data_IF_731688970725
#
_entry.id   IF_731688970725
#
_cell.length_a   1.000
_cell.length_b   1.000
_cell.length_c   1.000
_cell.angle_alpha   90.00
_cell.angle_beta   90.00
_cell.angle_gamma   90.00
#
_symmetry.space_group_name_H-M   'P 1'
#
loop_
_entity.id
_entity.type
_entity.pdbx_description
1 polymer ?
#
# COMPACT_ATOMS: atom_id res chain seq x y z
N UNK A 1 -3.23 -35.70 -35.61
CA UNK A 1 -4.84 -35.11 -34.95
C UNK A 1 -4.40 -33.93 -33.79
N UNK A 2 -5.28 -33.36 -34.24
CA UNK A 2 -5.00 -31.95 -33.18
C UNK A 2 -6.37 -32.46 -32.06
N UNK A 3 -5.56 -32.09 -31.38
CA UNK A 3 -6.41 -32.29 -30.04
C UNK A 3 -6.68 -31.04 -29.37
N UNK A 4 -8.04 -30.36 -29.26
CA UNK A 4 -8.16 -29.41 -28.84
C UNK A 4 -8.45 -29.93 -27.49
N UNK A 5 -8.11 -29.45 -26.40
CA UNK A 5 -8.67 -29.38 -25.09
C UNK A 5 -8.57 -27.80 -24.30
N UNK A 6 -9.70 -27.98 -22.79
CA UNK A 6 -9.87 -26.69 -22.07
C UNK A 6 -8.98 -27.26 -20.77
N UNK A 7 -8.04 -26.20 -20.93
CA UNK A 7 -7.33 -25.69 -19.38
C UNK A 7 -8.33 -25.73 -18.26
N UNK A 8 -8.70 -27.14 -17.32
CA UNK A 8 -9.30 -26.53 -16.37
C UNK A 8 -8.47 -26.18 -15.43
N UNK A 9 -8.59 -24.98 -14.85
CA UNK A 9 -7.43 -25.00 -13.36
C UNK A 9 -8.92 -25.32 -12.22
N UNK A 10 -8.45 -26.23 -11.07
CA UNK A 10 -9.00 -26.89 -10.32
C UNK A 10 -8.47 -26.09 -8.53
N UNK A 11 -9.66 -25.83 -8.29
CA UNK A 11 -9.31 -24.91 -7.13
C UNK A 11 -8.91 -25.84 -5.76
N UNK A 12 -8.53 -26.64 -5.85
CA UNK A 12 -8.07 -27.59 -4.58
C UNK A 12 -6.53 -27.36 -4.50
N UNK A 13 -5.76 -26.68 -5.52
CA UNK A 13 -4.71 -26.60 -5.44
C UNK A 13 -4.12 -25.35 -5.72
N UNK A 14 -5.16 -24.18 -5.76
CA UNK A 14 -4.89 -22.50 -5.75
C UNK A 14 -4.26 -22.19 -4.28
N UNK A 15 -4.59 -22.86 -2.92
CA UNK A 15 -4.12 -22.23 -2.06
C UNK A 15 -2.50 -22.88 -1.71
N UNK A 16 -2.22 -23.88 -1.86
CA UNK A 16 -1.00 -24.61 -2.01
C UNK A 16 -0.01 -23.76 -2.68
N UNK A 17 -0.83 -23.29 -4.02
CA UNK A 17 -0.19 -22.34 -5.37
C UNK A 17 0.62 -21.38 -4.56
N UNK A 18 -0.60 -20.59 -3.91
CA UNK A 18 -0.40 -19.33 -3.85
C UNK A 18 0.52 -19.28 -2.28
N UNK A 19 0.27 -19.88 -1.30
CA UNK A 19 1.37 -19.88 -0.45
C UNK A 19 2.71 -20.53 -0.67
N UNK A 20 2.69 -21.02 -2.07
CA UNK A 20 4.30 -21.29 -2.73
C UNK A 20 4.57 -20.06 -3.58
N UNK A 21 3.91 -19.35 -3.88
CA UNK A 21 4.46 -18.53 -4.85
C UNK A 21 5.06 -17.26 -4.09
N UNK A 22 4.32 -17.20 -3.03
CA UNK A 22 4.04 -15.57 -2.13
C UNK A 22 5.32 -15.99 -0.86
N UNK A 23 5.55 -16.90 -0.64
CA UNK A 23 6.22 -17.38 0.75
C UNK A 23 7.71 -16.36 0.46
N UNK A 24 8.25 -15.75 -0.54
CA UNK A 24 9.38 -14.66 -0.21
C UNK A 24 9.60 -14.20 1.17
N UNK A 25 7.79 -13.49 1.30
CA UNK A 25 8.05 -12.58 2.45
C UNK A 25 6.98 -12.92 3.24
N UNK A 26 6.54 -13.29 4.14
CA UNK A 26 5.60 -13.55 5.27
C UNK A 26 4.95 -12.16 5.52
N UNK A 27 5.59 -11.12 5.35
CA UNK A 27 5.21 -10.13 5.91
C UNK A 27 4.05 -9.33 4.78
N UNK A 28 4.21 -9.32 3.40
CA UNK A 28 3.40 -8.83 2.25
C UNK A 28 1.92 -8.67 2.64
N UNK A 29 1.42 -9.71 3.50
CA UNK A 29 -0.44 -10.05 3.17
C UNK A 29 -1.01 -8.69 4.11
N UNK A 30 0.09 -7.99 5.17
CA UNK A 30 -0.05 -6.87 5.92
C UNK A 30 -0.50 -5.61 4.79
N UNK A 31 0.44 -5.67 4.02
CA UNK A 31 0.38 -4.46 2.83
C UNK A 31 -1.04 -4.71 2.03
N UNK A 32 -1.14 -6.04 1.20
CA UNK A 32 -2.41 -6.03 0.67
C UNK A 32 -3.93 -5.70 1.57
N UNK A 33 -3.52 -6.46 2.25
CA UNK A 33 -5.15 -6.09 2.99
C UNK A 33 -5.60 -4.32 3.49
N UNK A 34 -3.94 -3.87 3.58
CA UNK A 34 -4.35 -2.64 4.25
C UNK A 34 -4.16 -1.58 3.08
N UNK A 35 -3.90 -2.29 1.94
CA UNK A 35 -3.80 -1.45 0.94
C UNK A 35 -5.70 -1.32 0.00
N UNK A 36 -5.90 -2.81 0.18
CA UNK A 36 -7.35 -3.01 0.17
C UNK A 36 -8.24 -2.23 0.47
N UNK A 37 -8.05 -1.97 1.98
CA UNK A 37 -8.43 -1.07 2.99
C UNK A 37 -8.65 0.46 2.34
N UNK A 38 -7.77 0.64 2.31
CA UNK A 38 -7.38 1.78 2.05
C UNK A 38 -8.20 2.09 0.36
N UNK A 39 -8.31 1.27 -0.46
CA UNK A 39 -9.23 1.58 -2.03
C UNK A 39 -10.42 1.49 -1.72
N UNK A 40 -10.85 0.54 -0.48
CA UNK A 40 -12.17 1.40 -0.49
C UNK A 40 -13.02 2.14 0.20
N UNK A 41 -11.55 2.91 0.69
CA UNK A 41 -12.09 4.36 1.56
C UNK A 41 -11.88 5.48 0.43
N UNK A 42 -11.04 5.08 -0.51
CA UNK A 42 -10.54 6.18 -1.67
C UNK A 42 -12.23 5.94 -2.30
N UNK A 43 -12.53 5.09 -3.14
CA UNK A 43 -14.00 4.67 -4.19
C UNK A 43 -14.92 5.31 -3.66
N UNK A 44 -15.01 5.23 -1.93
CA UNK A 44 -15.79 5.95 -1.16
C UNK A 44 -16.12 7.29 -1.29
N UNK A 45 -14.78 7.99 -1.18
CA UNK A 45 -14.27 9.43 -1.56
C UNK A 45 -14.67 9.50 -2.73
N UNK A 46 -14.66 9.23 -3.61
CA UNK A 46 -15.00 9.19 -5.13
C UNK A 46 -16.12 9.43 -5.41
N UNK A 47 -17.13 8.29 -4.72
CA UNK A 47 -18.71 8.30 -5.40
C UNK A 47 -19.21 8.97 -3.74
N UNK A 48 -18.64 9.91 -2.83
CA UNK A 48 -19.17 11.06 -2.27
C UNK A 48 -19.15 12.35 -3.24
N UNK A 49 -18.02 11.95 -4.11
CA UNK A 49 -17.34 13.51 -4.98
C UNK A 49 -18.48 13.96 -6.45
N UNK A 50 -18.39 12.69 -6.91
CA UNK A 50 -18.90 12.36 -7.94
C UNK A 50 -20.86 12.43 -7.54
N UNK A 51 -21.49 11.92 -6.52
CA UNK A 51 -22.72 12.18 -5.75
C UNK A 51 -23.74 11.08 -5.89
N UNK A 52 -22.38 9.96 -6.46
CA UNK A 52 -22.97 8.73 -6.06
C UNK A 52 -23.49 7.54 -4.88
N UNK A 53 -22.41 8.68 -3.82
CA UNK A 53 -22.52 8.43 -2.40
C UNK A 53 -23.41 9.68 -1.55
N UNK A 54 -24.70 9.25 -0.76
CA UNK A 54 -25.10 10.39 -0.18
C UNK A 54 -25.18 10.73 1.08
N UNK A 55 -24.42 9.44 1.85
CA UNK A 55 -24.47 9.53 2.99
C UNK A 55 -23.40 10.29 3.46
N UNK A 56 -23.05 10.56 4.84
CA UNK A 56 -21.90 10.86 5.50
C UNK A 56 -20.80 10.15 5.27
N UNK A 57 -19.70 10.87 5.16
CA UNK A 57 -18.15 10.13 5.18
C UNK A 57 -17.98 9.48 6.39
N UNK A 58 -18.16 10.30 7.38
CA UNK A 58 -18.07 10.18 8.74
C UNK A 58 -16.06 9.96 8.76
N UNK A 59 -15.78 9.45 9.73
CA UNK A 59 -13.93 9.83 10.00
C UNK A 59 -13.49 8.06 8.98
N UNK A 60 -12.79 8.93 8.18
CA UNK A 60 -12.00 7.59 7.26
C UNK A 60 -10.64 6.98 7.63
N UNK A 61 -10.45 6.24 8.59
CA UNK A 61 -9.66 5.81 9.14
C UNK A 61 -9.37 4.32 8.85
N UNK A 62 -8.43 3.76 8.35
CA UNK A 62 -8.58 2.40 8.57
C UNK A 62 -7.49 1.72 9.96
N UNK A 63 -8.48 0.88 10.69
CA UNK A 63 -7.70 0.36 11.98
C UNK A 63 -7.11 -0.87 11.76
N UNK A 64 -6.01 -1.04 12.51
CA UNK A 64 -5.25 -2.00 12.89
C UNK A 64 -5.14 -2.55 13.75
N UNK A 65 -5.79 -3.48 14.88
CA UNK A 65 -6.03 -3.78 15.86
C UNK A 65 -5.09 -5.38 16.51
N UNK A 66 -4.70 -5.72 17.33
CA UNK A 66 -4.19 -7.32 17.74
C UNK A 66 -4.93 -7.10 18.69
N UNK A 67 -5.44 -8.43 18.79
CA UNK A 67 -6.08 -9.21 20.05
C UNK A 67 -5.00 -10.62 20.18
N UNK A 68 -4.45 -10.82 21.42
CA UNK A 68 -3.12 -12.00 21.97
C UNK A 68 -4.50 -12.76 22.71
N UNK A 69 -5.69 -12.49 23.22
CA UNK A 69 -5.65 -13.50 23.58
C UNK A 69 -7.48 -14.08 22.79
N UNK A 70 -7.86 -13.74 21.72
CA UNK A 70 -8.05 -14.25 21.11
C UNK A 70 -7.12 -14.93 19.57
N UNK A 71 -6.15 -14.31 19.44
CA UNK A 71 -5.07 -14.72 18.85
C UNK A 71 -5.69 -14.23 17.16
N UNK A 72 -6.10 -12.96 17.47
CA UNK A 72 -6.27 -12.03 15.82
C UNK A 72 -5.49 -10.88 15.93
N UNK A 73 -5.57 -10.44 14.63
CA UNK A 73 -5.32 -9.23 13.89
C UNK A 73 -6.35 -8.88 13.17
N UNK A 74 -6.77 -7.72 13.27
CA UNK A 74 -8.04 -7.58 12.50
C UNK A 74 -7.46 -5.64 12.10
N UNK A 75 -7.90 -5.81 10.76
CA UNK A 75 -8.03 -4.96 9.95
C UNK A 75 -9.61 -3.98 9.26
N UNK A 76 -9.80 -3.10 10.19
CA UNK A 76 -11.28 -2.65 9.65
C UNK A 76 -10.96 -1.23 8.94
N UNK A 77 -11.52 -1.19 8.07
CA UNK A 77 -12.17 0.24 7.34
C UNK A 77 -13.69 1.15 7.17
N UNK A 78 -13.61 2.11 7.34
CA UNK A 78 -14.96 2.49 6.86
C UNK A 78 -15.00 3.15 5.28
N UNK A 79 -14.92 2.02 4.30
CA UNK A 79 -14.89 2.71 2.62
C UNK A 79 -16.33 1.74 2.49
N UNK A 80 -16.42 1.36 1.06
CA UNK A 80 -17.14 0.60 0.57
C UNK A 80 -18.56 -0.40 1.03
N UNK A 81 -17.74 -0.92 1.78
CA UNK A 81 -17.75 -2.45 2.36
C UNK A 81 -18.40 -3.05 1.22
N UNK A 82 -19.00 -4.31 1.21
CA UNK A 82 -19.25 -5.50 0.51
C UNK A 82 -20.43 -5.85 0.67
N UNK A 83 -21.50 -6.28 -0.47
CA UNK A 83 -22.93 -6.98 -0.36
C UNK A 83 -22.38 -8.47 -0.64
N UNK A 84 -23.64 -9.31 -0.65
CA UNK A 84 -23.63 -10.94 -0.52
C UNK A 84 -22.89 -11.30 -2.04
N UNK A 85 -23.14 -10.50 -3.06
CA UNK A 85 -23.27 -10.73 -4.91
C UNK A 85 -21.74 -10.31 -4.58
N UNK A 86 -21.43 -9.11 -3.92
CA UNK A 86 -20.03 -8.87 -4.22
C UNK A 86 -18.88 -9.48 -3.45
N UNK A 87 -18.70 -10.11 -2.15
CA UNK A 87 -18.08 -11.17 -1.85
C UNK A 87 -18.49 -12.49 -2.37
N UNK A 88 -19.14 -12.65 -3.03
CA UNK A 88 -19.26 -14.12 -4.60
C UNK A 88 -18.23 -13.98 -5.47
N UNK A 89 -18.38 -12.40 -5.83
CA UNK A 89 -17.78 -12.35 -7.04
C UNK A 89 -16.70 -11.42 -6.72
N UNK A 90 -15.96 -10.91 -5.82
CA UNK A 90 -14.86 -10.48 -5.79
C UNK A 90 -13.91 -11.41 -4.51
N UNK A 91 -14.55 -12.19 -3.67
CA UNK A 91 -13.83 -13.23 -2.73
C UNK A 91 -13.61 -14.39 -3.40
N UNK A 92 -14.71 -15.11 -3.46
CA UNK A 92 -14.81 -16.38 -4.10
C UNK A 92 -14.76 -16.55 -5.47
N UNK A 93 -14.89 -16.04 -6.38
CA UNK A 93 -14.03 -16.08 -7.44
C UNK A 93 -12.43 -15.47 -7.68
N UNK A 94 -11.83 -16.81 -7.53
CA UNK A 94 -10.42 -16.13 -7.81
C UNK A 94 -9.89 -15.50 -9.31
N UNK A 95 -9.51 -14.32 -8.84
CA UNK A 95 -8.47 -13.68 -9.95
C UNK A 95 -9.47 -13.00 -10.46
N UNK A 96 -10.69 -11.96 -9.94
CA UNK A 96 -11.61 -11.16 -10.14
C UNK A 96 -11.51 -10.03 -9.37
N UNK A 97 -11.51 -8.39 -9.73
CA UNK A 97 -10.94 -7.20 -9.37
C UNK A 97 -11.92 -6.47 -8.55
N UNK A 98 -12.53 -6.08 -7.55
CA UNK A 98 -13.51 -4.75 -8.01
C UNK A 98 -12.77 -3.23 -7.81
N UNK A 99 -11.44 -3.36 -8.11
CA UNK A 99 -11.13 -2.32 -8.33
C UNK A 99 -10.44 -2.29 -10.18
N UNK A 100 -10.56 -3.31 -11.05
CA UNK A 100 -10.32 -3.06 -12.05
C UNK A 100 -11.52 -2.48 -12.73
N UNK A 101 -13.04 -3.28 -12.53
CA UNK A 101 -14.23 -2.30 -12.80
C UNK A 101 -14.35 -1.19 -12.46
N UNK A 102 -13.93 -0.85 -11.38
CA UNK A 102 -14.04 0.65 -10.63
C UNK A 102 -13.26 1.33 -11.68
N UNK A 103 -12.07 1.17 -12.07
CA UNK A 103 -10.93 2.10 -13.11
C UNK A 103 -12.05 2.06 -14.07
N UNK A 104 -12.65 1.06 -15.21
CA UNK A 104 -13.42 1.15 -16.18
C UNK A 104 -14.07 1.89 -16.40
N UNK A 105 -15.13 1.43 -15.31
CA UNK A 105 -16.16 3.01 -15.21
C UNK A 105 -15.62 4.46 -14.96
N UNK A 106 -14.26 4.47 -14.27
CA UNK A 106 -14.40 5.97 -13.43
C UNK A 106 -12.82 6.14 -14.29
N UNK A 107 -12.36 6.58 -15.38
CA UNK A 107 -11.29 6.35 -16.11
C UNK A 107 -10.23 7.51 -15.92
N UNK A 108 -11.10 8.75 -15.46
CA UNK A 108 -10.47 9.70 -15.05
C UNK A 108 -9.67 10.00 -13.38
N UNK A 109 -9.90 9.06 -12.84
CA UNK A 109 -9.83 8.75 -11.22
C UNK A 109 -8.84 7.36 -11.22
N UNK A 110 -8.24 6.69 -12.64
CA UNK A 110 -7.51 5.50 -13.02
C UNK A 110 -6.45 5.01 -11.88
N UNK A 111 -5.34 6.86 -11.84
CA UNK A 111 -4.78 6.52 -10.89
C UNK A 111 -4.80 7.04 -9.31
N UNK A 112 -6.08 6.53 -8.63
CA UNK A 112 -5.67 6.80 -7.41
C UNK A 112 -6.27 4.92 -6.79
N UNK A 113 -6.50 3.96 -7.24
CA UNK A 113 -6.87 3.00 -6.99
C UNK A 113 -5.23 2.03 -6.88
N UNK A 114 -4.60 1.27 -5.59
CA UNK A 114 -3.75 0.44 -5.56
C UNK A 114 -3.87 -0.72 -6.22
N UNK A 115 -5.03 -1.27 -5.67
CA UNK A 115 -5.06 -2.73 -6.44
C UNK A 115 -5.15 -2.97 -7.44
N UNK A 116 -4.42 -4.12 -8.07
CA UNK A 116 -5.11 -4.44 -10.18
C UNK A 116 -5.48 -5.78 -9.77
N UNK A 117 -4.76 -7.02 -9.14
CA UNK A 117 -4.99 -8.34 -9.03
C UNK A 117 -5.79 -8.93 -8.03
N UNK A 118 -6.61 -9.69 -8.21
CA UNK A 118 -8.21 -10.43 -7.06
C UNK A 118 -7.31 -11.41 -6.43
N UNK A 119 -6.30 -11.14 -6.06
CA UNK A 119 -4.88 -12.53 -5.42
C UNK A 119 -4.43 -11.81 -4.04
N UNK A 120 -4.41 -10.58 -4.05
CA UNK A 120 -4.20 -10.06 -2.56
C UNK A 120 -4.47 -10.37 -1.28
N UNK A 121 -5.49 -10.55 -1.50
CA UNK A 121 -6.43 -11.04 -0.04
C UNK A 121 -6.39 -12.58 0.27
N UNK A 122 -5.41 -13.36 -0.58
CA UNK A 122 -5.47 -14.50 -0.02
C UNK A 122 -4.08 -14.83 0.44
N UNK A 123 -3.44 -13.45 0.27
CA UNK A 123 -2.01 -13.62 1.66
C UNK A 123 -2.57 -13.94 3.08
N UNK A 124 -3.60 -13.22 3.26
CA UNK A 124 -4.01 -13.64 4.38
C UNK A 124 -3.68 -14.99 5.15
N UNK A 125 -4.03 -15.97 4.25
CA UNK A 125 -3.78 -17.28 4.89
C UNK A 125 -2.51 -17.82 4.71
N UNK A 126 -1.23 -17.27 4.12
CA UNK A 126 -0.07 -17.19 4.75
C UNK A 126 0.35 -17.21 6.59
N UNK A 127 -0.39 -16.57 7.07
CA UNK A 127 -0.16 -16.18 8.48
C UNK A 127 -1.36 -16.33 9.06
N UNK A 128 -2.37 -16.98 8.69
CA UNK A 128 -3.57 -17.45 9.44
C UNK A 128 -4.39 -18.74 9.29
N UNK A 129 -4.56 -19.24 10.04
CA UNK A 129 -5.55 -20.34 9.88
C UNK A 129 -6.64 -20.32 9.67
N UNK A 130 -7.53 -19.01 9.61
CA UNK A 130 -8.47 -18.67 9.98
C UNK A 130 -9.24 -17.49 8.84
N UNK A 131 -9.58 -16.92 8.25
CA UNK A 131 -10.27 -15.40 7.91
C UNK A 131 -12.06 -15.20 8.20
N UNK A 132 -11.93 -14.12 8.50
CA UNK A 132 -13.30 -13.71 8.20
C UNK A 132 -13.05 -12.47 7.51
N UNK A 133 -14.18 -12.28 7.23
CA UNK A 133 -14.86 -11.01 6.54
C UNK A 133 -15.93 -10.32 6.96
N UNK A 134 -16.27 -9.40 8.24
CA UNK A 134 -17.50 -8.75 8.68
C UNK A 134 -17.90 -7.42 7.81
N UNK A 135 -18.53 -7.78 7.23
CA UNK A 135 -18.58 -6.33 5.99
C UNK A 135 -20.31 -5.82 5.98
N UNK A 136 -20.60 -4.58 5.98
CA UNK A 136 -21.73 -3.66 5.74
C UNK A 136 -21.42 -2.73 3.98
N UNK A 137 -22.00 -3.07 2.89
CA UNK A 137 -22.18 -2.13 2.27
C UNK A 137 -22.53 -0.68 2.20
N UNK A 138 -22.11 0.38 2.08
CA UNK A 138 -22.75 1.78 1.78
C UNK A 138 -23.79 1.92 0.88
N UNK A 139 -24.42 0.69 0.07
CA UNK A 139 -25.76 0.67 -0.64
C UNK A 139 -27.04 0.54 0.97
N UNK A 140 -27.72 1.47 0.07
CA UNK A 140 -29.16 2.14 0.84
C UNK A 140 -29.64 0.35 1.74
N UNK A 141 -30.18 0.33 2.68
CA UNK A 141 -30.79 -1.28 3.02
C UNK A 141 -29.40 -2.23 3.25
N UNK A 142 -28.49 -2.33 2.63
CA UNK A 142 -27.65 -3.02 2.55
C UNK A 142 -27.79 -4.07 4.22
N UNK A 143 -27.53 -5.31 3.78
CA UNK A 143 -27.66 -6.09 5.13
C UNK A 143 -26.05 -6.49 5.30
N UNK A 144 -25.76 -6.59 6.89
CA UNK A 144 -24.51 -6.56 6.74
C UNK A 144 -24.00 -8.40 6.98
N UNK A 145 -23.53 -8.31 6.02
CA UNK A 145 -22.96 -10.03 5.77
C UNK A 145 -21.13 -10.60 6.53
N UNK A 146 -21.52 -11.79 6.87
CA UNK A 146 -20.05 -12.45 7.33
C UNK A 146 -19.84 -13.44 6.65
N UNK A 147 -18.55 -13.56 6.04
CA UNK A 147 -18.04 -14.42 5.36
C UNK A 147 -17.07 -15.08 6.57
N UNK A 148 -16.49 -16.49 6.27
CA UNK A 148 -15.46 -16.96 6.95
C UNK A 148 -14.67 -18.49 6.06
N UNK A 149 -13.70 -18.66 6.34
CA UNK A 149 -12.97 -19.51 5.44
C UNK A 149 -11.57 -20.11 6.24
N UNK A 150 -11.37 -21.48 6.39
CA UNK A 150 -10.37 -21.94 7.12
C UNK A 150 -9.18 -21.76 5.88
N UNK A 151 -9.06 -21.44 4.63
CA UNK A 151 -7.81 -21.67 3.76
C UNK A 151 -7.97 -23.05 3.47
N UNK A 152 -9.40 -23.66 3.25
CA UNK A 152 -9.66 -25.03 2.47
C UNK A 152 -10.86 -24.54 1.62
N UNK A 153 -10.69 -24.97 0.20
CA UNK A 153 -11.77 -24.38 -0.34
C UNK A 153 -13.33 -24.32 -0.10
N UNK A 154 -14.03 -24.43 1.35
CA UNK A 154 -14.83 -24.30 1.84
C UNK A 154 -15.01 -23.02 2.26
N UNK A 155 -16.11 -22.64 2.51
CA UNK A 155 -16.09 -21.04 2.62
C UNK A 155 -17.82 -20.72 3.64
N UNK A 156 -18.41 -20.35 4.47
CA UNK A 156 -19.45 -19.44 4.85
C UNK A 156 -20.02 -18.47 4.79
N UNK A 157 -20.98 -18.38 3.93
CA UNK A 157 -21.63 -16.65 4.09
C UNK A 157 -22.85 -16.64 4.82
N UNK A 158 -23.33 -15.83 5.52
CA UNK A 158 -24.03 -15.58 6.35
C UNK A 158 -24.51 -13.92 6.65
N UNK A 159 -25.58 -14.09 6.78
CA UNK A 159 -26.18 -12.46 7.75
C UNK A 159 -25.49 -12.10 9.18
N UNK A 160 -25.19 -11.03 9.34
CA UNK A 160 -24.71 -10.14 10.57
C UNK A 160 -24.91 -9.49 10.98
N UNK A 161 -24.72 -8.94 12.07
CA UNK A 161 -24.40 -7.72 12.58
C UNK A 161 -23.42 -6.74 12.86
N UNK A 162 -23.50 -5.39 12.22
CA UNK A 162 -22.41 -4.87 11.95
C UNK A 162 -23.31 -3.40 11.32
N UNK A 163 -22.74 -2.69 13.07
CA UNK A 163 -23.35 -1.26 13.22
C UNK A 163 -22.77 0.02 12.01
N UNK A 164 -21.84 -0.03 11.35
CA UNK A 164 -21.13 0.81 10.82
C UNK A 164 -20.75 -0.09 9.39
N UNK A 165 -20.73 0.96 8.51
CA UNK A 165 -20.66 0.78 6.70
C UNK A 165 -18.45 0.42 7.19
N UNK A 166 -18.42 -0.52 6.10
CA UNK A 166 -16.97 -0.63 5.78
C UNK A 166 -16.80 -2.38 5.85
N UNK A 167 -15.20 -2.55 6.19
CA UNK A 167 -14.95 -4.25 6.88
C UNK A 167 -14.41 -4.20 7.45
N UNK A 168 -14.70 -5.34 8.24
CA UNK A 168 -13.35 -6.04 8.84
C UNK A 168 -12.80 -7.24 8.37
N UNK A 169 -11.28 -7.33 8.38
CA UNK A 169 -10.65 -8.57 7.42
C UNK A 169 -10.19 -8.86 9.04
N UNK A 170 -10.61 -10.38 9.67
CA UNK A 170 -10.22 -10.69 11.00
C UNK A 170 -9.22 -12.00 10.81
N UNK A 171 -8.20 -11.61 11.06
CA UNK A 171 -7.18 -13.00 10.67
C UNK A 171 -6.89 -14.11 11.89
N UNK A 172 -7.31 -14.87 12.25
CA UNK A 172 -7.04 -16.14 13.21
C UNK A 172 -5.89 -16.61 13.16
N UNK A 173 -4.47 -16.18 13.87
CA UNK A 173 -3.05 -15.96 13.63
C UNK A 173 -2.99 -17.76 13.64
N UNK A 174 -1.81 -17.80 13.18
CA UNK A 174 -1.68 -19.55 13.05
C UNK A 174 -0.42 -19.41 14.33
N UNK A 175 0.05 -21.03 15.23
CA UNK A 175 0.93 -21.13 15.71
C UNK A 175 2.23 -21.11 15.53
N UNK A 176 2.28 -20.98 14.03
CA UNK A 176 4.31 -20.38 13.51
C UNK A 176 3.91 -18.76 13.59
N UNK A 177 2.71 -18.18 13.13
CA UNK A 177 3.40 -17.10 13.18
C UNK A 177 2.39 -16.17 13.94
N UNK A 178 2.97 -16.37 15.08
CA UNK A 178 2.55 -15.09 16.63
C UNK A 178 3.01 -14.49 16.72
N UNK A 179 4.24 -14.20 16.36
CA UNK A 179 4.91 -12.65 15.74
C UNK A 179 4.23 -11.70 15.52
N UNK A 180 3.28 -12.10 14.74
CA UNK A 180 1.85 -10.18 14.26
C UNK A 180 1.38 -10.63 15.42
N UNK A 181 0.73 -11.41 16.08
CA UNK A 181 0.37 -10.54 17.31
C UNK A 181 1.28 -9.88 18.17
N UNK A 182 2.45 -9.47 17.91
CA UNK A 182 2.94 -8.31 18.64
C UNK A 182 2.90 -7.08 18.34
N UNK A 183 2.24 -5.84 19.06
CA UNK A 183 1.76 -4.78 18.26
C UNK A 183 2.91 -3.78 17.50
N UNK A 184 3.91 -4.34 18.22
CA UNK A 184 5.44 -3.33 17.61
C UNK A 184 5.93 -4.17 16.41
N UNK A 185 5.74 -5.26 16.13
CA UNK A 185 6.17 -6.04 15.10
C UNK A 185 5.51 -5.51 13.76
N UNK A 186 3.83 -5.55 14.25
CA UNK A 186 2.50 -4.70 13.48
C UNK A 186 3.14 -3.56 12.99
N UNK A 187 3.43 -2.15 13.91
CA UNK A 187 3.46 -1.01 13.39
C UNK A 187 4.83 -1.05 12.80
N UNK A 188 5.84 -1.89 12.76
CA UNK A 188 6.81 -1.87 12.40
C UNK A 188 6.75 -2.23 10.70
N UNK A 189 6.09 -3.05 10.57
CA UNK A 189 5.42 -3.30 9.08
C UNK A 189 4.55 -2.52 8.37
N UNK A 190 3.20 -1.88 9.37
CA UNK A 190 2.83 -0.78 8.62
C UNK A 190 4.18 0.39 8.61
N UNK A 191 5.06 0.94 8.87
CA UNK A 191 5.88 1.70 8.75
C UNK A 191 6.73 1.86 7.62
N UNK A 192 7.09 0.24 7.76
CA UNK A 192 7.70 -0.12 6.02
C UNK A 192 6.64 -0.31 4.78
N UNK A 193 5.69 -1.00 5.09
CA UNK A 193 4.77 -1.07 4.07
C UNK A 193 3.65 -0.15 3.51
N UNK A 194 3.23 0.86 4.51
CA UNK A 194 1.94 1.80 4.84
C UNK A 194 2.43 3.00 5.08
N UNK A 195 3.66 3.48 5.22
CA UNK A 195 4.13 4.92 5.65
C UNK A 195 3.65 5.82 4.92
N UNK A 196 3.66 6.16 3.79
CA UNK A 196 2.59 7.33 3.04
C UNK A 196 1.61 7.02 2.50
N UNK A 197 0.49 5.92 2.77
CA UNK A 197 -0.49 6.16 2.24
C UNK A 197 -1.92 6.69 2.38
N UNK A 198 -3.12 6.95 1.42
CA UNK A 198 -3.81 8.19 1.53
C UNK A 198 -4.68 8.49 2.20
N UNK A 199 -4.58 7.28 3.16
CA UNK A 199 -5.64 7.29 4.24
C UNK A 199 -5.01 7.32 5.52
N UNK A 200 -5.16 7.74 6.47
CA UNK A 200 -5.02 7.91 7.88
C UNK A 200 -5.15 6.22 8.23
N UNK A 201 -3.99 5.73 9.24
CA UNK A 201 -3.52 3.99 9.68
C UNK A 201 -3.49 4.39 11.12
N UNK A 202 -4.97 3.77 11.41
CA UNK A 202 -4.31 3.68 13.41
C UNK A 202 -3.72 2.39 13.40
N UNK A 203 -3.25 2.89 14.60
CA UNK A 203 -2.51 1.04 15.03
C UNK A 203 -2.44 1.52 16.86
N UNK A 204 -3.32 1.03 17.35
CA UNK A 204 -3.22 1.77 19.13
C UNK A 204 -3.80 2.59 19.19
N UNK A 205 -3.64 3.44 20.73
CA UNK A 205 -3.91 4.38 21.36
C UNK A 205 -2.64 5.18 21.60
N UNK A 206 -2.43 6.65 21.43
CA UNK A 206 -1.46 7.84 21.91
C UNK A 206 -1.11 7.45 23.03
N UNK A 207 -0.02 7.10 23.89
CA UNK A 207 0.55 7.18 25.21
C UNK A 207 1.21 8.19 25.67
N UNK A 208 0.96 8.18 26.77
CA UNK A 208 1.36 9.90 27.15
C UNK A 208 1.76 9.27 28.91
N UNK A 209 2.75 10.15 29.09
CA UNK A 209 3.46 9.83 30.59
C UNK A 209 2.15 10.66 31.33
N UNK A 210 2.07 10.30 32.27
CA UNK A 210 1.06 10.97 33.39
C UNK A 210 1.53 10.06 34.52
N UNK A 211 1.96 10.84 36.08
CA UNK A 211 1.85 10.34 37.29
C UNK A 211 3.01 9.19 37.49
N UNK A 212 4.27 9.66 36.63
CA UNK A 212 5.25 8.34 36.95
C UNK A 212 4.93 7.08 35.52
N UNK A 213 4.15 7.38 35.28
CA UNK A 213 3.35 5.71 33.96
C UNK A 213 2.71 6.14 32.75
N UNK A 214 2.96 5.00 31.71
CA UNK A 214 2.88 5.78 30.64
C UNK A 214 1.16 5.11 30.46
N UNK A 215 0.31 5.96 30.03
CA UNK A 215 -1.19 5.75 30.17
C UNK A 215 -2.08 5.96 28.82
N UNK A 216 -2.89 5.20 28.18
CA UNK A 216 -3.34 5.19 27.02
C UNK A 216 -4.13 6.66 27.02
N UNK A 217 -4.35 7.51 25.73
CA UNK A 217 -5.49 8.30 25.82
C UNK A 217 -6.21 7.52 24.68
N UNK A 218 -7.75 8.79 24.55
CA UNK A 218 -9.05 8.05 23.23
C UNK A 218 -8.49 8.14 22.28
N UNK A 219 -7.22 9.25 21.93
CA UNK A 219 -6.56 9.47 20.84
C UNK A 219 -6.41 8.16 19.79
N UNK A 220 -6.21 7.68 18.53
CA UNK A 220 -5.75 7.06 17.76
C UNK A 220 -4.64 7.36 17.36
N UNK A 221 -3.54 6.68 17.06
CA UNK A 221 -2.20 6.19 16.94
C UNK A 221 -1.97 6.37 15.89
N UNK A 222 -1.96 6.91 14.98
CA UNK A 222 -1.59 7.10 13.14
C UNK A 222 -0.12 6.92 13.17
N UNK A 223 0.04 5.99 12.26
CA UNK A 223 1.10 5.30 11.80
C UNK A 223 2.50 6.14 10.99
N UNK A 224 0.94 6.84 10.10
CA UNK A 224 1.75 7.06 8.59
C UNK A 224 1.46 8.50 8.52
N UNK A 225 1.88 9.39 7.11
CA UNK A 225 1.80 10.13 6.76
C UNK A 225 0.87 10.54 5.18
N UNK A 226 -0.46 10.57 5.40
CA UNK A 226 -1.10 10.82 4.35
C UNK A 226 -0.47 12.02 3.15
N UNK A 227 0.44 12.71 3.68
CA UNK A 227 0.32 13.93 2.75
C UNK A 227 1.92 14.11 2.93
N UNK A 228 2.58 13.30 2.23
CA UNK A 228 4.15 13.37 2.32
C UNK A 228 4.82 14.29 1.06
N UNK A 229 6.05 14.63 1.17
CA UNK A 229 6.40 16.09 0.43
C UNK A 229 6.78 15.75 -0.62
N UNK A 230 6.87 14.74 -1.50
CA UNK A 230 6.45 14.60 -2.89
C UNK A 230 5.13 15.02 -3.42
N UNK A 231 4.44 14.50 -2.54
CA UNK A 231 3.02 14.56 -3.65
C UNK A 231 2.47 16.08 -3.27
N UNK A 232 3.08 17.29 -2.46
CA UNK A 232 2.74 18.49 -2.30
C UNK A 232 3.54 19.48 -3.39
N UNK A 233 2.49 20.60 -3.90
CA UNK A 233 3.82 21.12 -4.90
C UNK A 233 4.91 22.10 -4.31
N UNK A 234 5.68 22.20 -5.22
CA UNK A 234 6.98 22.61 -4.89
C UNK A 234 7.09 24.11 -4.10
N UNK A 235 5.53 24.57 -4.62
CA UNK A 235 5.89 25.96 -3.90
C UNK A 235 5.30 26.26 -2.27
N UNK A 236 4.65 25.39 -2.04
CA UNK A 236 4.30 24.62 -0.65
C UNK A 236 4.91 24.08 0.34
N UNK A 237 6.15 24.13 0.55
CA UNK A 237 7.12 23.58 0.92
C UNK A 237 8.57 24.03 0.72
N UNK A 238 8.94 24.61 2.30
CA UNK A 238 10.49 24.79 2.67
C UNK A 238 11.71 23.82 2.50
N UNK A 239 12.61 24.51 3.00
CA UNK A 239 14.00 23.91 2.26
C UNK A 239 13.87 22.96 3.70
N UNK A 240 13.10 23.54 4.98
CA UNK A 240 13.29 22.63 6.04
C UNK A 240 12.58 21.80 6.20
N UNK A 241 11.60 21.45 5.08
CA UNK A 241 10.42 20.49 5.40
C UNK A 241 11.10 19.30 4.15
N UNK A 242 11.81 19.88 3.07
CA UNK A 242 12.48 18.94 2.77
C UNK A 242 13.63 18.19 3.31
N UNK A 243 14.22 18.92 4.16
CA UNK A 243 15.19 18.11 5.20
C UNK A 243 14.25 17.10 6.33
N UNK A 244 13.34 17.82 6.94
CA UNK A 244 12.37 16.87 7.67
C UNK A 244 12.06 15.85 7.16
N UNK A 245 11.77 15.62 5.69
CA UNK A 245 11.25 14.81 4.79
C UNK A 245 12.29 13.89 4.54
N UNK A 246 13.65 14.24 4.36
CA UNK A 246 14.69 13.79 4.33
C UNK A 246 15.36 12.55 5.32
N UNK A 247 15.13 13.11 6.73
CA UNK A 247 15.20 12.65 7.77
C UNK A 247 14.36 11.75 8.22
N UNK A 248 12.96 11.92 7.63
CA UNK A 248 11.96 10.87 7.94
C UNK A 248 12.34 9.22 7.27
N UNK A 249 12.88 9.76 5.73
CA UNK A 249 13.21 8.70 5.17
C UNK A 249 14.89 7.80 6.13
N UNK A 250 15.62 8.65 5.82
CA UNK A 250 16.74 8.15 6.58
C UNK A 250 17.47 8.47 8.02
N UNK A 251 16.54 8.18 8.80
CA UNK A 251 17.10 8.43 10.33
C UNK A 251 18.62 8.60 10.80
N UNK A 252 18.87 9.41 11.08
CA UNK A 252 20.77 9.73 11.52
C UNK A 252 21.60 9.94 10.39
N UNK A 253 20.93 10.12 9.16
CA UNK A 253 21.25 10.87 7.78
C UNK A 253 22.30 12.15 8.59
N UNK A 254 22.98 12.98 7.45
CA UNK A 254 23.70 14.10 7.82
C UNK A 254 22.65 14.64 6.28
N UNK A 255 22.36 15.99 6.92
CA UNK A 255 21.73 16.71 5.78
C UNK A 255 22.26 16.75 4.59
N UNK A 256 21.21 16.45 3.27
CA UNK A 256 21.82 16.15 1.79
C UNK A 256 22.35 17.42 1.64
N UNK A 257 23.30 17.69 0.44
CA UNK A 257 23.66 18.91 -0.03
C UNK A 257 22.69 19.79 -0.71
N UNK A 258 22.01 18.80 -1.52
CA UNK A 258 20.33 19.52 -2.13
C UNK A 258 19.67 18.19 -2.83
N UNK A 259 18.26 18.77 -3.24
CA UNK A 259 17.61 17.96 -3.76
C UNK A 259 17.24 18.60 -5.41
N UNK A 260 16.45 17.48 -5.40
CA UNK A 260 15.68 17.75 -7.00
C UNK A 260 14.09 17.32 -6.28
N UNK A 261 13.04 18.14 -7.05
CA UNK A 261 11.61 17.86 -6.46
C UNK A 261 10.89 17.21 -8.07
N UNK A 262 10.59 15.89 -8.79
CA UNK A 262 9.75 15.43 -9.61
C UNK A 262 8.95 15.58 -9.13
N UNK A 263 8.03 16.13 -10.60
CA UNK A 263 6.62 16.83 -10.36
C UNK A 263 6.09 16.45 -11.68
N UNK A 264 5.83 15.72 -12.36
CA UNK A 264 5.85 15.16 -13.98
C UNK A 264 4.79 14.75 -14.26
N UNK A 265 3.01 15.52 -15.08
CA UNK A 265 2.08 14.97 -15.25
C UNK A 265 2.04 14.19 -16.52
N UNK A 266 3.12 14.91 -17.28
CA UNK A 266 2.62 14.07 -19.03
C UNK A 266 3.77 14.68 -19.84
N UNK A 267 4.66 13.29 -20.53
CA UNK A 267 3.40 12.49 -21.10
C UNK A 267 3.86 11.22 -20.04
N UNK A 268 3.95 11.05 -18.89
CA UNK A 268 4.08 10.01 -18.27
C UNK A 268 3.85 10.84 -16.79
N UNK A 269 3.57 9.89 -15.67
CA UNK A 269 2.90 10.29 -14.37
C UNK A 269 4.25 10.55 -13.18
N UNK A 270 5.18 11.17 -13.15
CA UNK A 270 6.36 11.31 -12.05
C UNK A 270 6.22 11.69 -11.14
N UNK A 271 6.09 11.80 -9.87
CA UNK A 271 6.43 12.42 -8.53
C UNK A 271 7.82 11.91 -7.65
N UNK A 272 8.15 12.86 -7.40
CA UNK A 272 9.08 12.32 -6.06
C UNK A 272 10.31 13.37 -5.93
N UNK A 273 11.28 13.16 -4.98
CA UNK A 273 12.16 13.97 -4.57
C UNK A 273 13.34 12.79 -3.99
N UNK A 274 14.32 13.26 -5.16
CA UNK A 274 16.01 12.68 -5.23
C UNK A 274 16.95 13.73 -4.13
N UNK A 275 17.52 13.14 -4.01
CA UNK A 275 18.46 14.10 -2.85
C UNK A 275 19.92 13.49 -3.02
N UNK A 276 20.90 14.25 -2.78
CA UNK A 276 22.34 14.37 -2.78
C UNK A 276 22.99 13.93 -1.49
N UNK A 277 23.54 13.04 -0.70
CA UNK A 277 23.67 12.85 0.27
C UNK A 277 25.40 13.05 0.11
N UNK A 278 25.79 14.06 1.05
CA UNK A 278 27.04 13.58 1.71
C UNK A 278 27.69 12.40 1.77
N UNK A 279 28.58 12.40 0.51
CA UNK A 279 29.99 11.26 0.57
C UNK A 279 30.89 11.50 1.33
N UNK A 280 31.32 10.59 2.45
CA UNK A 280 32.54 10.53 3.15
C UNK A 280 33.22 9.76 3.16
N UNK A 281 34.58 9.94 2.68
CA UNK A 281 35.45 8.98 2.16
C UNK A 281 36.06 7.31 2.71
N UNK A 282 34.85 7.53 3.52
CA UNK A 282 35.30 6.06 4.87
C UNK A 282 34.32 4.98 4.99
N UNK A 283 33.12 4.98 3.79
CA UNK A 283 32.41 3.97 3.94
C UNK A 283 32.23 3.63 2.70
N UNK A 284 31.47 2.36 2.83
CA UNK A 284 31.23 1.46 1.59
C UNK A 284 29.93 2.51 1.32
N UNK A 285 29.97 2.75 -0.51
CA UNK A 285 28.66 3.35 -0.90
C UNK A 285 27.45 2.66 -1.17
N UNK A 286 26.83 3.00 -0.03
CA UNK A 286 25.49 2.32 -0.17
C UNK A 286 24.59 2.81 -1.17
N UNK A 287 24.47 1.55 -2.07
CA UNK A 287 23.72 1.73 -3.43
C UNK A 287 22.29 1.34 -3.37
N UNK A 288 21.39 2.17 -4.12
CA UNK A 288 19.91 1.35 -3.78
C UNK A 288 19.04 2.20 -2.77
N UNK A 289 20.01 3.93 -2.21
CA UNK A 289 18.62 4.23 -1.32
C UNK A 289 17.28 4.58 -1.53
N UNK A 290 17.23 4.44 -2.85
CA UNK A 290 15.98 5.35 -3.37
C UNK A 290 14.92 4.46 -3.24
N UNK A 291 13.35 5.23 -2.81
CA UNK A 291 12.53 3.80 -2.62
C UNK A 291 11.26 4.40 -3.98
N UNK A 292 11.00 3.16 -4.37
CA UNK A 292 10.28 3.33 -5.40
C UNK A 292 8.95 2.79 -4.95
N UNK A 293 7.63 3.86 -5.00
CA UNK A 293 6.35 3.97 -4.87
C UNK A 293 5.22 3.58 -5.98
N UNK A 294 4.14 3.33 -6.25
CA UNK A 294 2.95 3.12 -6.98
C UNK A 294 1.89 4.26 -6.48
N UNK A 295 1.60 5.15 -6.63
CA UNK A 295 0.44 5.73 -5.71
C UNK A 295 0.74 5.34 -4.33
N UNK A 296 1.99 6.10 -3.45
CA UNK A 296 2.06 6.05 -2.64
C UNK A 296 2.08 4.54 -1.64
N UNK A 297 1.91 3.96 -2.51
CA UNK A 297 2.35 2.43 -1.88
C UNK A 297 3.71 1.90 -2.34
N UNK A 298 4.56 1.54 -0.94
CA UNK A 298 5.94 0.98 -1.24
C UNK A 298 6.07 -0.53 -1.94
N UNK A 299 7.07 -0.03 -2.97
CA UNK A 299 7.24 -1.05 -4.25
C UNK A 299 8.54 -2.14 -3.47
N UNK A 300 9.76 -1.33 -3.52
CA UNK A 300 10.68 -1.62 -3.48
C UNK A 300 11.88 -0.29 -3.07
N UNK A 301 12.76 -0.81 -2.54
CA UNK A 301 13.93 0.37 -2.71
C UNK A 301 15.27 -0.19 -3.85
N UNK A 302 15.07 -1.31 -4.82
CA UNK A 302 15.40 -1.81 -5.70
C UNK A 302 15.24 -1.46 -6.95
N UNK A 303 15.92 -0.13 -7.20
CA UNK A 303 15.47 0.99 -8.21
C UNK A 303 16.30 0.29 -9.62
N UNK A 304 16.79 -0.48 -9.45
CA UNK A 304 18.06 -1.34 -11.05
C UNK A 304 16.92 -1.17 -11.92
N UNK A 305 17.39 -0.59 -13.66
CA UNK A 305 16.86 -0.40 -14.47
C UNK A 305 15.81 0.68 -14.72
N UNK A 306 15.73 1.11 -13.79
CA UNK A 306 14.75 2.62 -13.52
C UNK A 306 15.38 3.81 -13.73
N UNK A 307 16.26 3.75 -12.56
CA UNK A 307 17.11 4.93 -12.65
C UNK A 307 18.65 4.52 -13.17
N UNK A 308 19.30 5.16 -13.38
CA UNK A 308 20.77 4.92 -14.30
C UNK A 308 21.90 4.64 -13.11
N UNK A 309 22.58 3.53 -13.53
CA UNK A 309 23.38 3.20 -12.24
C UNK A 309 24.28 4.13 -11.55
N UNK A 310 24.51 5.18 -12.65
CA UNK A 310 25.52 6.37 -11.94
C UNK A 310 24.81 7.32 -11.07
N UNK A 311 23.31 7.22 -10.94
CA UNK A 311 22.53 8.00 -9.93
C UNK A 311 22.19 6.84 -9.14
N UNK A 312 22.19 5.69 -8.46
CA UNK A 312 21.65 4.57 -7.44
C UNK A 312 22.34 5.23 -6.32
N UNK A 313 23.39 6.25 -6.20
CA UNK A 313 23.92 6.81 -4.81
C UNK A 313 23.18 7.87 -4.44
N UNK A 314 22.11 8.17 -5.07
CA UNK A 314 20.99 9.55 -4.67
C UNK A 314 20.12 8.66 -3.71
N UNK A 315 19.98 9.22 -2.59
CA UNK A 315 18.56 8.82 -1.95
C UNK A 315 17.76 9.51 -2.03
N UNK A 316 16.14 9.51 -1.98
CA UNK A 316 14.83 9.65 -2.06
C UNK A 316 13.64 8.69 -2.62
N UNK A 317 12.81 9.52 -2.95
CA UNK A 317 11.87 8.65 -3.60
C UNK A 317 11.17 9.14 -4.51
N UNK A 318 10.70 8.23 -5.53
CA UNK A 318 9.89 7.79 -6.65
C UNK A 318 8.94 7.52 -6.72
N UNK A 319 7.45 7.98 -6.91
CA UNK A 319 6.25 7.28 -7.05
C UNK A 319 5.91 7.85 -8.85
N UNK A 320 5.07 7.12 -9.27
CA UNK A 320 5.00 6.51 -10.66
C UNK A 320 4.10 5.14 -10.78
N UNK A 321 2.86 5.63 -11.04
CA UNK A 321 2.12 4.70 -11.93
C UNK A 321 2.00 4.23 -13.13
N UNK A 322 2.42 4.51 -14.05
CA UNK A 322 3.15 4.15 -15.07
C UNK A 322 4.37 2.87 -14.85
N UNK A 323 4.39 2.77 -13.41
CA UNK A 323 5.75 1.52 -13.74
C UNK A 323 5.15 0.44 -13.72
N UNK A 324 5.53 -0.66 -14.64
CA UNK A 324 4.34 -2.00 -13.98
C UNK A 324 5.49 -2.63 -13.15
N UNK A 325 4.51 -2.95 -11.87
CA UNK A 325 4.73 -3.63 -10.36
C UNK A 325 5.37 -5.02 -10.87
N UNK A 326 4.50 -5.67 -11.16
CA UNK A 326 4.54 -7.15 -11.10
C UNK A 326 5.45 -8.03 -12.60
N UNK A 327 6.54 -7.15 -12.93
CA UNK A 327 7.35 -7.89 -14.08
C UNK A 327 8.44 -7.91 -14.02
N UNK A 328 9.37 -9.05 -14.62
CA UNK A 328 10.70 -8.53 -14.37
C UNK A 328 11.70 -8.41 -14.57
N UNK A 329 12.54 -7.71 -13.73
CA UNK A 329 13.86 -6.48 -14.12
C UNK A 329 14.20 -6.42 -15.58
N UNK A 330 14.32 -7.98 -16.75
CA UNK A 330 14.11 -7.47 -18.36
C UNK A 330 13.55 -6.71 -18.92
N UNK A 331 11.90 -7.02 -18.41
CA UNK A 331 11.24 -6.35 -18.15
C UNK A 331 11.12 -4.79 -18.54
N UNK A 332 11.21 -4.50 -17.49
CA UNK A 332 11.28 -2.93 -16.85
C UNK A 332 12.43 -2.11 -17.71
N UNK A 333 13.40 -2.85 -18.37
CA UNK A 333 14.49 -2.16 -18.82
C UNK A 333 14.21 -2.14 -20.33
N UNK A 334 13.34 -2.90 -20.98
CA UNK A 334 12.53 -2.54 -21.94
C UNK A 334 11.50 -1.71 -22.22
N UNK A 335 10.92 -1.44 -21.20
CA UNK A 335 9.16 -0.94 -21.11
C UNK A 335 9.74 0.66 -22.10
N UNK A 336 9.08 1.22 -22.42
CA UNK A 336 9.19 2.24 -23.33
C UNK A 336 8.67 3.65 -22.08
N UNK A 337 7.95 3.49 -21.26
CA UNK A 337 7.58 4.21 -20.14
C UNK A 337 8.97 4.49 -19.26
N UNK A 338 9.15 3.52 -18.57
CA UNK A 338 10.82 2.90 -17.31
C UNK A 338 11.84 3.77 -18.28
N UNK A 339 11.67 3.49 -19.91
CA UNK A 339 12.90 4.34 -20.31
C UNK A 339 13.00 5.86 -20.47
N UNK A 340 11.68 6.88 -20.49
CA UNK A 340 11.04 7.87 -20.74
C UNK A 340 11.18 8.27 -19.04
N UNK A 341 11.09 8.16 -18.34
CA UNK A 341 11.41 8.16 -16.27
C UNK A 341 12.74 8.58 -16.58
N UNK A 342 13.67 7.54 -17.02
CA UNK A 342 15.16 6.90 -16.68
C UNK A 342 15.71 8.55 -17.55
N UNK A 343 15.24 8.73 -18.38
CA UNK A 343 16.06 10.17 -19.23
C UNK A 343 15.35 11.21 -18.90
N UNK A 344 14.16 11.40 -18.21
CA UNK A 344 13.45 12.47 -17.88
C UNK A 344 14.77 12.66 -15.85
N UNK A 345 14.66 11.58 -15.13
CA UNK A 345 15.75 12.03 -14.10
C UNK A 345 16.76 12.48 -14.58
N UNK A 346 17.76 12.14 -15.39
CA UNK A 346 18.85 12.07 -15.85
C UNK A 346 19.18 13.91 -16.04
N UNK A 347 18.26 13.89 -17.06
CA UNK A 347 18.37 15.28 -18.05
C UNK A 347 17.67 16.12 -16.16
N UNK A 348 16.82 15.89 -15.00
CA UNK A 348 16.82 17.00 -14.23
C UNK A 348 18.06 16.97 -13.68
N UNK A 349 18.42 15.34 -13.09
CA UNK A 349 20.04 15.56 -12.11
C UNK A 349 21.01 16.96 -13.22
N UNK A 350 20.93 16.45 -14.52
CA UNK A 350 22.04 17.01 -15.48
C UNK A 350 21.99 18.63 -15.43
N UNK A 351 20.54 19.14 -15.72
CA UNK A 351 20.42 20.35 -15.53
C UNK A 351 20.54 21.19 -14.16
N UNK A 352 20.04 20.52 -13.03
CA UNK A 352 20.26 21.01 -11.66
C UNK A 352 22.39 21.08 -11.54
N UNK A 353 23.01 20.25 -11.81
CA UNK A 353 24.40 20.03 -11.33
C UNK A 353 24.98 21.50 -12.59
N UNK A 354 24.69 21.63 -13.71
CA UNK A 354 25.05 22.52 -15.05
C UNK A 354 24.71 23.87 -13.87
N UNK A 355 23.26 23.85 -13.11
CA UNK A 355 23.09 25.28 -12.49
C UNK A 355 23.80 25.37 -11.51
N UNK A 356 24.31 24.81 -10.94
CA UNK A 356 24.96 24.44 -9.45
C UNK A 356 26.57 24.80 -10.24
N UNK A 357 27.10 24.60 -11.18
CA UNK A 357 28.46 24.73 -11.79
C UNK A 357 29.00 25.89 -12.36
N UNK A 358 27.20 26.63 -12.41
CA UNK A 358 27.45 28.52 -13.49
C UNK A 358 27.54 29.48 -11.99
N UNK A 359 26.53 28.89 -11.03
CA UNK A 359 26.93 29.60 -9.45
C UNK A 359 27.90 29.78 -9.12
#
# INVERSE_FOLDING_TARGET
MSKTGHIGVTTDNIFPIIKKFLYSDHEIFLREIVSNAVDATQKLKTYASVGEFKGELGELVVRVSVDKEAKTLTISDCGIGMTADEIERYINQIAFSSAEEFLEKHKNDANTIIGHFGLGFYSAFMVSKKVEIVTKSYKEGAVPMKWSCDGTPEYTLEETTKASRGTDIILYIDDENLEFLEEGRVIGLLKKYCKFLPIPIACGKVKEWKDGKEVETDKDNIINDTHPAWVKKPSELTDEDYIKFYHELYPHSEEPLFWIHLNVDYPFNLTGILYFPKVKNNIELQRNKIQLYCNQVFVTDSVEGIVPEFLTLLHGVIDSPDIPLNVSRSYLQSDSNVKKISNHITKKVADKLEEIFKT
#
